data_IF_559812812440
#
_entry.id   IF_559812812440
#
_cell.length_a   1.000
_cell.length_b   1.000
_cell.length_c   1.000
_cell.angle_alpha   90.00
_cell.angle_beta   90.00
_cell.angle_gamma   90.00
#
_symmetry.space_group_name_H-M   'P 1'
#
loop_
_entity.id
_entity.type
_entity.pdbx_description
1 polymer ?
#
# COMPACT_ATOMS: atom_id res chain seq x y z
N UNK A 1 13.86 4.08 31.95
CA UNK A 1 14.30 3.06 31.83
C UNK A 1 15.45 4.29 30.17
N UNK A 2 16.42 4.57 29.92
CA UNK A 2 17.14 5.44 29.12
C UNK A 2 17.60 4.50 28.29
N UNK A 3 17.06 4.72 26.99
CA UNK A 3 17.38 3.80 25.63
C UNK A 3 18.63 4.49 25.15
N UNK A 4 19.88 3.87 25.86
CA UNK A 4 21.11 4.04 25.35
C UNK A 4 21.67 3.57 24.14
N UNK A 5 20.91 2.60 23.49
CA UNK A 5 21.25 1.90 22.00
C UNK A 5 20.44 2.37 21.08
N UNK A 6 20.51 2.71 19.58
CA UNK A 6 19.71 3.38 18.65
C UNK A 6 19.14 1.93 18.27
N UNK A 7 17.85 1.77 18.23
CA UNK A 7 17.61 0.92 17.44
C UNK A 7 17.75 0.53 16.28
N UNK A 8 18.00 -0.17 15.94
CA UNK A 8 18.74 -0.76 14.59
C UNK A 8 17.10 -0.35 13.42
N UNK A 9 17.48 0.91 12.67
CA UNK A 9 16.63 1.17 12.17
C UNK A 9 16.25 0.69 10.60
N UNK A 10 17.71 -0.22 10.24
CA UNK A 10 17.46 -0.78 9.04
C UNK A 10 16.67 -1.72 8.84
N UNK A 11 16.34 -2.45 9.77
CA UNK A 11 15.62 -3.28 9.47
C UNK A 11 13.58 -3.24 9.10
N UNK A 12 13.82 -1.76 8.98
CA UNK A 12 12.27 -1.22 9.24
C UNK A 12 12.34 -0.59 8.20
N UNK A 13 13.57 0.33 7.80
CA UNK A 13 13.27 1.09 7.07
C UNK A 13 13.10 0.13 5.07
N UNK A 14 12.25 0.75 4.51
CA UNK A 14 11.94 -0.20 3.09
C UNK A 14 12.89 0.31 2.01
N UNK A 15 12.80 -0.91 1.40
CA UNK A 15 14.26 -1.12 0.60
C UNK A 15 13.21 0.02 -1.01
N UNK A 16 11.80 0.26 -1.00
CA UNK A 16 11.67 0.86 -2.08
C UNK A 16 10.45 1.55 -1.61
N UNK A 17 9.78 2.18 -1.86
CA UNK A 17 9.12 3.53 -1.70
C UNK A 17 8.15 3.34 -3.24
N UNK A 18 6.99 3.45 -3.34
CA UNK A 18 5.87 3.41 -4.16
C UNK A 18 4.31 4.12 -3.65
N UNK A 19 3.87 4.78 -4.92
CA UNK A 19 2.86 5.69 -4.27
C UNK A 19 1.28 4.96 -5.54
N UNK A 20 0.58 4.68 -5.47
CA UNK A 20 -0.87 4.13 -6.01
C UNK A 20 -1.89 5.80 -5.85
N UNK A 21 -1.97 6.60 -6.75
CA UNK A 21 -3.03 8.26 -6.66
C UNK A 21 -3.95 8.16 -7.19
N UNK A 22 -5.08 8.33 -6.73
CA UNK A 22 -6.18 8.55 -7.44
C UNK A 22 -6.63 10.26 -7.06
N UNK A 23 -7.27 10.33 -8.60
CA UNK A 23 -7.47 11.60 -9.48
C UNK A 23 -9.30 11.88 -9.63
N UNK A 24 -9.39 13.02 -9.31
CA UNK A 24 -11.13 13.46 -9.29
C UNK A 24 -11.06 14.04 -10.49
N UNK A 25 -12.05 13.67 -11.41
CA UNK A 25 -12.57 14.65 -12.75
C UNK A 25 -11.68 16.00 -13.06
N UNK A 26 -11.79 16.59 -11.64
CA UNK A 26 -11.02 17.99 -11.63
C UNK A 26 -9.54 18.13 -11.65
N UNK A 27 -8.69 17.13 -12.25
CA UNK A 27 -7.10 16.45 -11.76
C UNK A 27 -6.97 16.53 -10.81
N UNK A 28 -7.30 16.70 -9.21
CA UNK A 28 -6.76 17.07 -8.26
C UNK A 28 -6.78 15.55 -7.52
N UNK A 29 -5.86 15.77 -6.90
CA UNK A 29 -5.28 13.96 -6.04
C UNK A 29 -6.63 13.81 -4.58
N UNK A 30 -7.17 12.66 -4.83
CA UNK A 30 -8.26 12.40 -4.09
C UNK A 30 -8.31 11.52 -2.53
N UNK A 31 -7.29 10.83 -3.39
CA UNK A 31 -6.85 9.72 -2.25
C UNK A 31 -5.48 8.85 -2.66
N UNK A 32 -4.26 8.98 -2.11
CA UNK A 32 -3.35 8.39 -2.14
C UNK A 32 -2.87 7.33 -1.04
N UNK A 33 -2.85 5.72 -1.65
CA UNK A 33 -1.86 4.58 -0.98
C UNK A 33 -0.35 4.76 -1.11
N UNK A 34 0.40 4.73 -0.04
CA UNK A 34 1.35 4.40 -0.32
C UNK A 34 2.25 2.48 0.01
N UNK A 35 3.22 1.98 -0.89
CA UNK A 35 3.41 0.93 -0.73
C UNK A 35 4.62 0.74 -0.64
N UNK A 36 5.17 0.14 0.31
CA UNK A 36 6.37 -0.06 0.84
C UNK A 36 6.85 -1.39 0.79
N UNK A 37 7.90 -1.58 0.07
CA UNK A 37 8.56 -2.80 0.05
C UNK A 37 10.18 -2.88 1.08
N UNK A 38 9.44 -4.01 1.85
CA UNK A 38 10.24 -4.34 2.88
C UNK A 38 11.68 -4.95 2.81
N UNK A 39 11.13 -5.96 1.82
CA UNK A 39 11.89 -7.39 1.89
C UNK A 39 11.78 -7.94 0.59
N UNK A 40 12.90 -7.84 -0.72
CA UNK A 40 13.62 -8.30 -1.72
C UNK A 40 14.39 -9.92 -1.40
N UNK A 41 14.21 -11.55 -2.07
CA UNK A 41 13.65 -12.55 -0.97
C UNK A 41 15.04 -12.61 -2.29
N UNK A 42 14.60 -12.46 -3.59
CA UNK A 42 15.80 -12.57 -5.03
C UNK A 42 16.63 -12.00 -5.48
N UNK A 43 16.75 -10.77 -5.35
CA UNK A 43 18.28 -9.93 -5.69
C UNK A 43 18.14 -9.88 -6.96
N UNK A 44 17.22 -11.07 -8.05
CA UNK A 44 17.92 -10.87 -9.32
C UNK A 44 17.07 -9.65 -10.06
N UNK A 45 16.22 -8.83 -9.51
CA UNK A 45 15.80 -7.87 -10.01
C UNK A 45 15.85 -6.56 -9.59
N UNK A 46 16.09 -5.21 -9.80
CA UNK A 46 16.32 -3.91 -9.06
C UNK A 46 14.60 -3.90 -7.98
N UNK A 47 15.06 -3.21 -7.07
CA UNK A 47 13.98 -2.82 -6.22
C UNK A 47 12.98 -2.32 -6.60
N UNK A 48 13.51 -1.11 -7.64
CA UNK A 48 12.13 -0.24 -8.04
C UNK A 48 11.32 -0.67 -9.19
N UNK A 49 12.08 -2.35 -10.14
CA UNK A 49 11.08 -2.98 -11.01
C UNK A 49 10.60 -3.57 -10.77
N UNK A 50 11.02 -4.59 -9.32
CA UNK A 50 9.68 -5.09 -8.32
C UNK A 50 8.81 -4.07 -7.96
N UNK A 51 8.95 -3.52 -7.31
CA UNK A 51 7.85 -2.09 -6.97
C UNK A 51 7.03 -1.89 -8.16
N UNK A 52 7.54 -1.44 -9.34
CA UNK A 52 6.90 -1.21 -10.28
C UNK A 52 5.64 -2.33 -10.96
N UNK A 53 6.43 -3.44 -10.67
CA UNK A 53 5.53 -4.94 -11.03
C UNK A 53 4.41 -4.93 -9.95
N UNK A 54 4.37 -4.48 -9.12
CA UNK A 54 3.89 -4.73 -7.52
C UNK A 54 2.68 -3.51 -8.06
N UNK A 55 3.25 -2.55 -8.27
CA UNK A 55 2.15 -1.39 -8.27
C UNK A 55 0.95 -1.73 -9.46
N UNK A 56 2.20 -2.38 -10.46
CA UNK A 56 0.79 -2.40 -11.64
C UNK A 56 0.19 -3.11 -11.62
N UNK A 57 0.03 -4.24 -10.29
CA UNK A 57 -0.60 -5.63 -9.90
C UNK A 57 -2.12 -5.08 -9.17
N UNK A 58 -1.65 -4.49 -8.29
CA UNK A 58 -2.62 -3.16 -7.61
C UNK A 58 -3.31 -2.79 -8.08
N UNK A 59 -3.08 -1.36 -9.06
CA UNK A 59 -3.58 -0.73 -9.94
C UNK A 59 -4.62 -1.74 -10.90
N UNK A 60 -4.38 -3.01 -10.87
CA UNK A 60 -5.21 -4.15 -11.92
C UNK A 60 -5.98 -4.65 -10.91
N UNK A 61 -5.75 -4.91 -9.24
CA UNK A 61 -7.09 -5.57 -8.27
C UNK A 61 -7.63 -5.00 -7.75
N UNK A 62 -7.16 -2.75 -8.18
CA UNK A 62 -8.08 -1.75 -7.74
C UNK A 62 -9.60 -2.09 -8.45
N UNK A 63 -9.13 -1.89 -9.50
CA UNK A 63 -10.58 -2.25 -10.55
C UNK A 63 -11.23 -3.58 -10.64
N UNK A 64 -11.01 -4.22 -9.73
CA UNK A 64 -11.49 -5.58 -9.69
C UNK A 64 -12.66 -4.81 -8.46
N UNK A 65 -12.86 -4.00 -7.79
CA UNK A 65 -13.88 -3.96 -6.67
C UNK A 65 -14.69 -3.17 -7.71
N UNK A 66 -16.12 -3.41 -7.24
CA UNK A 66 -17.41 -3.58 -8.48
C UNK A 66 -17.92 -1.81 -7.85
N UNK A 67 -17.29 -1.56 -6.20
CA UNK A 67 -18.17 -0.95 -5.68
C UNK A 67 -17.59 0.75 -5.74
N UNK A 68 -17.70 1.93 -5.72
CA UNK A 68 -17.15 2.90 -6.94
C UNK A 68 -16.70 3.89 -5.67
N UNK A 69 -16.24 3.52 -4.06
CA UNK A 69 -15.85 4.14 -3.32
C UNK A 69 -14.58 3.82 -2.78
N UNK A 70 -13.61 3.43 -3.36
CA UNK A 70 -11.85 3.24 -2.81
C UNK A 70 -11.54 3.18 -4.39
N UNK A 71 -11.91 3.74 -5.43
CA UNK A 71 -11.08 3.47 -6.62
C UNK A 71 -9.37 2.72 -6.61
N UNK A 72 -8.62 3.56 -5.80
CA UNK A 72 -7.11 2.85 -5.16
C UNK A 72 -7.06 1.62 -4.34
N UNK A 73 -7.97 1.48 -3.55
CA UNK A 73 -7.23 0.14 -2.67
C UNK A 73 -7.09 -1.27 -3.66
N UNK A 74 -6.06 -2.33 -3.21
CA UNK A 74 -6.42 -3.19 -4.04
C UNK A 74 -7.58 -4.21 -3.63
N UNK A 75 -8.64 -5.05 -4.33
CA UNK A 75 -9.73 -5.57 -3.58
C UNK A 75 -9.19 -6.48 -1.82
N UNK A 76 -7.90 -7.12 -2.34
CA UNK A 76 -7.67 -7.93 -0.95
C UNK A 76 -7.22 -7.08 0.38
N UNK A 77 -6.71 -5.91 0.10
CA UNK A 77 -6.87 -5.02 1.21
C UNK A 77 -7.62 -4.32 2.03
N UNK A 78 -9.22 -4.39 0.56
CA UNK A 78 -9.85 -3.35 1.10
C UNK A 78 -11.06 -4.41 2.07
N UNK A 79 -11.10 -5.66 1.56
CA UNK A 79 -12.04 -6.63 1.75
C UNK A 79 -11.02 -6.88 3.73
N UNK A 80 -9.77 -7.00 3.54
CA UNK A 80 -9.73 -7.01 4.91
C UNK A 80 -9.71 -5.88 5.97
N UNK A 81 -9.56 -4.59 5.63
CA UNK A 81 -10.30 -3.49 5.74
C UNK A 81 -11.48 -3.02 6.34
N UNK A 82 -12.41 -3.81 5.62
CA UNK A 82 -13.84 -3.82 5.64
C UNK A 82 -13.99 -4.58 7.25
N UNK A 83 -13.48 -5.99 6.66
CA UNK A 83 -13.55 -6.86 8.01
C UNK A 83 -13.19 -6.29 9.45
N UNK A 84 -11.85 -5.32 9.37
CA UNK A 84 -11.72 -4.65 10.27
C UNK A 84 -12.74 -4.34 11.01
N UNK A 85 -13.45 -2.98 10.42
CA UNK A 85 -13.93 -1.97 10.23
C UNK A 85 -15.44 -2.88 11.27
N UNK A 86 -16.11 -3.88 10.52
CA UNK A 86 -16.88 -4.50 11.26
C UNK A 86 -16.98 -5.10 12.37
N UNK A 87 -15.41 -5.92 12.48
CA UNK A 87 -15.39 -6.31 13.84
C UNK A 87 -15.00 -5.26 14.96
N UNK A 88 -14.13 -3.89 14.82
CA UNK A 88 -13.91 -3.34 15.51
C UNK A 88 -15.74 -1.85 15.95
N UNK A 89 -16.49 -2.31 15.05
CA UNK A 89 -18.01 -1.57 15.35
C UNK A 89 -17.55 -0.23 14.88
N UNK A 90 -16.75 -0.07 14.10
CA UNK A 90 -16.35 1.31 13.13
C UNK A 90 -17.69 1.38 11.93
N UNK A 91 -18.38 2.71 11.93
CA UNK A 91 -19.16 2.58 10.58
C UNK A 91 -18.44 2.43 9.09
N UNK A 92 -18.87 2.20 8.35
CA UNK A 92 -18.08 2.54 6.86
C UNK A 92 -18.50 4.10 6.39
#
# INVERSE_FOLDING_TARGET
MVLNHPIPVNDFRPEATGFLVEVNNNETVSNTIQVDLLYNPKNEKKNTEIMWDVLNQFHVLSFMEVTTTHMCLPIHVLMVERCCRVYLGVPA
#
